data_IF_243738955665
#
_entry.id   IF_243738955665
#
_cell.length_a   1.000
_cell.length_b   1.000
_cell.length_c   1.000
_cell.angle_alpha   90.00
_cell.angle_beta   90.00
_cell.angle_gamma   90.00
#
_symmetry.space_group_name_H-M   'P 1'
#
loop_
_entity.id
_entity.type
_entity.pdbx_description
1 polymer ?
#
# COMPACT_ATOMS: atom_id res chain seq x y z
N UNK A 1 -18.30 76.59 20.10
CA UNK A 1 -18.86 76.18 19.10
C UNK A 1 -17.17 75.38 18.79
N UNK A 2 -17.14 74.24 19.25
CA UNK A 2 -15.95 72.83 18.95
C UNK A 2 -16.45 71.93 18.13
N UNK A 3 -16.44 71.79 17.12
CA UNK A 3 -16.84 70.14 16.36
C UNK A 3 -16.62 68.95 17.05
N UNK A 4 -17.28 68.15 16.63
CA UNK A 4 -17.75 66.97 16.97
C UNK A 4 -17.21 66.30 15.40
N UNK A 5 -16.21 65.62 15.84
CA UNK A 5 -15.03 65.28 14.49
C UNK A 5 -15.95 63.25 14.12
N UNK A 6 -16.43 62.73 14.12
CA UNK A 6 -16.71 61.02 14.40
C UNK A 6 -18.30 61.01 14.19
N UNK A 7 -19.21 61.68 12.94
CA UNK A 7 -20.52 61.21 12.54
C UNK A 7 -21.02 60.22 11.63
N UNK A 8 -19.43 59.48 11.30
CA UNK A 8 -19.70 58.49 10.33
C UNK A 8 -19.28 56.62 10.98
N UNK A 9 -19.19 56.55 12.34
CA UNK A 9 -19.08 55.51 12.35
C UNK A 9 -19.81 54.37 12.36
N UNK A 10 -21.49 54.21 12.10
CA UNK A 10 -21.93 53.54 11.71
C UNK A 10 -22.21 52.92 9.89
N UNK A 11 -21.98 53.67 9.35
CA UNK A 11 -21.78 53.51 7.63
C UNK A 11 -20.27 52.44 7.38
N UNK A 12 -19.10 52.75 8.33
CA UNK A 12 -17.79 51.91 8.11
C UNK A 12 -18.42 50.63 8.58
N UNK A 13 -19.30 50.25 9.34
CA UNK A 13 -19.13 49.06 9.85
C UNK A 13 -20.40 48.22 9.38
N UNK A 14 -21.38 48.52 9.02
CA UNK A 14 -22.31 48.03 7.59
C UNK A 14 -21.14 47.66 6.51
N UNK A 15 -20.44 48.49 5.54
CA UNK A 15 -19.32 48.31 4.62
C UNK A 15 -18.75 46.88 4.99
N UNK A 16 -18.33 46.89 5.89
CA UNK A 16 -17.17 46.25 6.45
C UNK A 16 -18.01 44.49 6.76
N UNK A 17 -19.57 44.65 7.05
CA UNK A 17 -20.46 43.69 7.00
C UNK A 17 -21.28 43.32 5.80
N UNK A 18 -21.16 43.91 5.05
CA UNK A 18 -21.34 44.33 3.75
C UNK A 18 -20.13 43.35 2.53
N UNK A 19 -19.70 43.33 3.05
CA UNK A 19 -17.48 42.84 2.13
C UNK A 19 -17.47 41.19 3.06
N UNK A 20 -18.03 41.03 4.19
CA UNK A 20 -17.85 39.49 4.62
C UNK A 20 -19.13 38.85 4.46
N UNK A 21 -20.58 38.99 3.92
CA UNK A 21 -21.19 38.67 3.52
C UNK A 21 -21.18 38.14 1.84
N UNK A 22 -20.50 39.22 1.17
CA UNK A 22 -20.45 38.75 -0.22
C UNK A 22 -19.25 37.79 -0.62
N UNK A 23 -18.06 37.38 0.22
CA UNK A 23 -17.26 36.56 0.34
C UNK A 23 -17.84 35.18 0.82
N UNK A 24 -19.41 35.05 1.03
CA UNK A 24 -19.39 33.47 1.39
C UNK A 24 -20.53 33.07 0.31
N UNK A 25 -20.77 34.09 -0.67
CA UNK A 25 -21.61 33.93 -1.61
C UNK A 25 -21.38 32.61 -2.96
N UNK A 26 -21.57 30.97 -2.59
CA UNK A 26 -21.98 30.31 -2.79
C UNK A 26 -21.54 29.82 -4.04
N UNK A 27 -20.65 28.98 -4.37
CA UNK A 27 -19.81 28.33 -5.60
C UNK A 27 -21.21 27.30 -5.55
N UNK A 28 -22.40 27.79 -6.64
CA UNK A 28 -22.79 26.39 -7.31
C UNK A 28 -22.10 25.51 -8.26
N UNK A 29 -22.14 24.43 -7.94
CA UNK A 29 -21.63 23.29 -9.72
C UNK A 29 -22.49 23.07 -10.03
N UNK A 30 -23.07 23.54 -11.34
CA UNK A 30 -23.49 22.88 -12.16
C UNK A 30 -23.52 21.43 -12.54
N UNK A 31 -24.00 20.60 -12.08
CA UNK A 31 -24.39 19.71 -12.56
C UNK A 31 -24.80 19.33 -13.95
N UNK A 32 -23.29 18.91 -14.96
CA UNK A 32 -23.99 18.22 -16.17
C UNK A 32 -24.58 17.25 -16.57
N UNK A 33 -25.52 16.53 -17.12
CA UNK A 33 -26.02 15.54 -17.30
C UNK A 33 -25.32 14.57 -18.22
N UNK A 34 -24.59 13.95 -17.79
CA UNK A 34 -23.89 12.85 -19.00
C UNK A 34 -24.82 11.99 -19.87
N UNK A 35 -24.96 12.91 -21.06
CA UNK A 35 -25.70 11.99 -22.20
C UNK A 35 -25.40 11.09 -22.19
N UNK A 36 -25.81 9.93 -22.51
CA UNK A 36 -25.15 8.59 -23.02
C UNK A 36 -24.52 8.62 -24.71
N UNK A 37 -23.69 8.79 -24.89
CA UNK A 37 -23.50 8.46 -26.81
C UNK A 37 -23.49 6.72 -26.40
N UNK A 38 -24.43 6.10 -27.35
CA UNK A 38 -24.32 5.17 -28.22
C UNK A 38 -23.09 5.19 -29.05
N UNK A 39 -21.74 4.87 -29.09
CA UNK A 39 -21.14 4.50 -29.84
C UNK A 39 -21.68 3.30 -30.63
N UNK A 40 -22.31 3.93 -31.85
CA UNK A 40 -22.81 2.69 -32.87
C UNK A 40 -21.12 2.67 -33.49
N UNK A 41 -20.98 1.45 -33.24
CA UNK A 41 -19.36 1.00 -34.05
C UNK A 41 -19.44 1.25 -35.39
N UNK A 42 -18.65 2.52 -36.08
CA UNK A 42 -18.45 2.27 -37.19
C UNK A 42 -17.90 1.08 -38.09
N UNK A 43 -18.55 -0.13 -38.57
CA UNK A 43 -17.56 -1.18 -39.43
C UNK A 43 -16.99 -0.29 -40.44
N UNK A 44 -15.37 -1.11 -39.71
CA UNK A 44 -14.16 -0.46 -40.54
C UNK A 44 -14.33 -1.50 -41.77
N UNK A 45 -14.06 -0.72 -43.12
CA UNK A 45 -14.24 -1.41 -44.48
C UNK A 45 -12.56 -1.32 -44.75
N UNK A 46 -11.86 -2.35 -44.32
CA UNK A 46 -10.63 -3.10 -44.36
C UNK A 46 -10.60 -4.47 -44.94
N UNK A 47 -9.27 -4.94 -45.32
CA UNK A 47 -9.37 -6.05 -45.43
C UNK A 47 -9.60 -6.61 -44.23
N UNK A 48 -9.87 -8.24 -44.22
CA UNK A 48 -10.81 -8.74 -42.93
C UNK A 48 -11.49 -8.04 -41.88
N UNK A 49 -12.44 -7.27 -42.14
CA UNK A 49 -13.58 -6.48 -42.16
C UNK A 49 -14.19 -7.33 -40.77
N UNK A 50 -14.57 -7.30 -39.74
CA UNK A 50 -15.20 -7.89 -38.09
C UNK A 50 -15.27 -7.01 -37.26
N UNK A 51 -15.62 -7.14 -36.06
CA UNK A 51 -15.94 -6.53 -34.87
C UNK A 51 -15.22 -6.79 -33.86
N UNK A 52 -14.52 -5.49 -34.09
CA UNK A 52 -13.42 -5.75 -32.65
C UNK A 52 -13.83 -5.90 -30.94
N UNK A 53 -14.95 -5.34 -30.83
CA UNK A 53 -15.44 -5.68 -29.83
C UNK A 53 -15.56 -7.43 -29.13
N UNK A 54 -16.10 -7.82 -30.07
CA UNK A 54 -16.31 -9.11 -29.82
C UNK A 54 -14.99 -10.04 -30.28
N UNK A 55 -14.12 -9.36 -31.45
CA UNK A 55 -12.85 -10.18 -31.56
C UNK A 55 -11.91 -9.70 -30.51
N UNK A 56 -12.10 -8.68 -29.01
CA UNK A 56 -11.03 -8.85 -27.95
C UNK A 56 -11.88 -9.75 -26.79
N UNK A 57 -13.26 -10.19 -26.90
CA UNK A 57 -13.39 -11.19 -26.44
C UNK A 57 -12.50 -12.48 -26.56
N UNK A 58 -12.75 -12.70 -28.22
CA UNK A 58 -12.40 -14.32 -28.57
C UNK A 58 -10.94 -14.25 -28.53
N UNK A 59 -10.25 -12.81 -28.20
CA UNK A 59 -8.38 -13.05 -28.02
C UNK A 59 -8.20 -13.21 -26.92
N UNK A 60 -8.96 -12.62 -25.92
CA UNK A 60 -8.52 -13.10 -24.39
C UNK A 60 -8.72 -14.49 -24.02
N UNK A 61 -9.47 -15.43 -24.52
CA UNK A 61 -10.47 -16.42 -24.50
C UNK A 61 -9.43 -17.49 -25.13
N UNK A 62 -8.86 -16.93 -26.02
CA UNK A 62 -7.95 -18.07 -27.00
C UNK A 62 -6.49 -17.82 -27.63
N UNK A 63 -6.43 -16.55 -27.69
CA UNK A 63 -5.15 -16.43 -27.82
C UNK A 63 -4.00 -15.85 -27.17
N UNK A 64 -4.80 -14.88 -25.96
CA UNK A 64 -3.92 -13.83 -24.65
C UNK A 64 -3.03 -14.87 -24.18
N UNK A 65 -2.77 -15.86 -24.16
CA UNK A 65 -2.39 -16.86 -23.14
C UNK A 65 -0.73 -17.27 -24.03
N UNK A 66 -0.75 -17.36 -25.57
CA UNK A 66 0.51 -16.97 -26.13
C UNK A 66 0.89 -15.70 -27.21
N UNK A 67 0.02 -15.06 -27.30
CA UNK A 67 0.24 -13.75 -28.16
C UNK A 67 -0.54 -12.30 -27.29
N UNK A 68 0.77 -11.37 -27.53
CA UNK A 68 0.60 -10.40 -27.09
C UNK A 68 0.04 -9.24 -28.23
N UNK A 69 -0.24 -7.73 -27.94
CA UNK A 69 -0.80 -7.28 -29.50
C UNK A 69 1.28 -6.15 -30.20
N UNK A 70 1.58 -5.97 -29.03
CA UNK A 70 2.91 -5.40 -28.84
C UNK A 70 4.42 -5.76 -28.45
N UNK A 71 4.28 -6.59 -28.24
CA UNK A 71 5.32 -7.69 -27.97
C UNK A 71 5.64 -9.25 -28.23
N UNK A 72 6.85 -9.43 -28.57
CA UNK A 72 6.83 -11.12 -28.83
C UNK A 72 6.97 -12.01 -27.38
N UNK A 73 6.26 -13.27 -27.28
CA UNK A 73 6.24 -13.72 -26.23
C UNK A 73 6.37 -15.54 -26.67
N UNK A 74 5.36 -16.10 -26.34
CA UNK A 74 5.82 -17.70 -26.99
C UNK A 74 4.94 -17.52 -28.75
N UNK A 75 4.34 -16.63 -29.11
CA UNK A 75 4.26 -16.16 -30.19
C UNK A 75 4.79 -15.02 -30.57
N UNK A 76 4.44 -14.46 -32.18
CA UNK A 76 4.77 -13.24 -32.80
C UNK A 76 3.98 -12.27 -31.97
N UNK A 77 4.31 -10.90 -31.51
CA UNK A 77 3.14 -9.68 -31.67
C UNK A 77 2.34 -9.87 -32.69
N UNK A 78 0.92 -9.30 -32.53
CA UNK A 78 -0.28 -9.34 -33.45
C UNK A 78 -0.92 -8.23 -34.00
N UNK A 79 -0.15 -7.26 -33.22
CA UNK A 79 -0.41 -5.92 -34.07
C UNK A 79 0.04 -5.62 -34.94
N UNK A 80 -1.40 -4.98 -36.05
CA UNK A 80 -0.72 -5.08 -37.48
C UNK A 80 -0.52 -6.49 -38.32
N UNK A 81 -0.62 -7.60 -37.79
CA UNK A 81 -0.39 -8.70 -38.61
C UNK A 81 -1.75 -8.98 -39.72
N UNK A 82 -2.73 -8.23 -39.99
CA UNK A 82 -3.18 -8.05 -41.24
C UNK A 82 -2.65 -7.11 -42.27
N UNK A 83 -1.69 -6.26 -42.05
CA UNK A 83 -1.56 -5.11 -42.69
C UNK A 83 -0.02 -6.00 -43.34
N UNK A 84 0.80 -6.44 -42.55
CA UNK A 84 2.35 -6.90 -42.72
C UNK A 84 1.77 -8.46 -43.71
N UNK A 85 0.92 -9.39 -43.69
CA UNK A 85 0.59 -10.09 -44.73
C UNK A 85 -0.39 -10.10 -45.82
N UNK A 86 -1.64 -9.04 -45.70
CA UNK A 86 -2.42 -8.89 -46.35
C UNK A 86 -3.00 -9.43 -47.00
N UNK A 87 -3.65 -10.45 -46.78
CA UNK A 87 -3.82 -11.92 -47.24
C UNK A 87 -4.87 -12.81 -45.97
N UNK A 88 -5.95 -12.39 -46.03
CA UNK A 88 -7.19 -12.87 -44.94
C UNK A 88 -7.24 -14.26 -45.09
N UNK A 89 -7.48 -15.43 -46.57
CA UNK A 89 -7.76 -16.22 -46.52
C UNK A 89 -6.30 -17.04 -45.93
N UNK A 90 -5.19 -16.89 -46.31
CA UNK A 90 -3.96 -17.38 -45.67
C UNK A 90 -4.14 -16.90 -43.86
N UNK A 91 -4.49 -15.86 -43.14
CA UNK A 91 -5.06 -15.77 -42.01
C UNK A 91 -5.58 -16.40 -41.18
N UNK A 92 -6.55 -16.99 -41.96
CA UNK A 92 -7.67 -18.10 -41.23
C UNK A 92 -7.71 -19.35 -41.82
N UNK A 93 -6.59 -19.86 -42.76
CA UNK A 93 -5.89 -21.29 -42.86
C UNK A 93 -5.00 -21.33 -41.74
N UNK A 94 -4.10 -20.22 -41.10
CA UNK A 94 -3.14 -20.34 -40.31
C UNK A 94 -3.87 -20.29 -39.07
N UNK A 95 -4.74 -19.14 -38.59
CA UNK A 95 -5.16 -19.63 -37.44
C UNK A 95 -6.14 -20.72 -37.23
N UNK A 96 -7.18 -21.20 -37.96
CA UNK A 96 -7.37 -23.04 -38.26
C UNK A 96 -6.48 -23.99 -37.85
N UNK A 97 -5.06 -23.91 -38.68
CA UNK A 97 -4.84 -24.96 -38.06
C UNK A 97 -2.91 -24.56 -39.27
N UNK A 98 -2.00 -23.78 -38.41
CA UNK A 98 -1.30 -23.26 -39.19
C UNK A 98 -0.24 -24.31 -39.49
N UNK A 99 -0.38 -25.82 -38.80
CA UNK A 99 0.94 -27.11 -38.71
C UNK A 99 0.28 -27.80 -39.85
N UNK A 100 -0.95 -27.73 -41.19
CA UNK A 100 -1.20 -28.24 -42.13
C UNK A 100 -0.57 -26.79 -43.00
N UNK A 101 0.03 -25.74 -43.20
CA UNK A 101 0.81 -25.15 -43.74
C UNK A 101 2.14 -25.00 -44.11
N UNK A 102 2.71 -25.57 -42.72
CA UNK A 102 3.99 -25.60 -42.15
C UNK A 102 4.53 -26.81 -43.00
N UNK A 103 3.29 -28.20 -42.63
CA UNK A 103 3.39 -29.43 -43.97
C UNK A 103 3.44 -29.45 -44.98
N UNK A 104 2.10 -28.30 -45.90
CA UNK A 104 2.07 -28.03 -47.43
C UNK A 104 3.57 -27.66 -47.48
N UNK A 105 4.29 -26.83 -46.83
CA UNK A 105 5.91 -26.15 -47.58
C UNK A 105 5.45 -24.95 -47.68
N UNK A 106 4.49 -24.11 -47.34
CA UNK A 106 4.26 -22.86 -47.35
C UNK A 106 5.81 -22.25 -46.62
N UNK A 107 6.26 -20.63 -47.75
CA UNK A 107 7.61 -20.44 -47.25
C UNK A 107 7.35 -19.62 -46.07
N UNK A 108 6.61 -18.92 -45.68
CA UNK A 108 5.84 -17.79 -45.01
C UNK A 108 5.66 -18.44 -43.76
N UNK A 109 4.44 -19.67 -43.36
CA UNK A 109 4.65 -20.61 -42.37
C UNK A 109 5.97 -21.26 -42.36
N UNK A 110 7.13 -22.16 -42.97
CA UNK A 110 7.98 -23.01 -42.28
C UNK A 110 8.96 -21.51 -41.89
N UNK A 111 9.09 -20.32 -42.21
CA UNK A 111 10.09 -19.57 -41.54
C UNK A 111 9.33 -18.67 -40.39
N UNK A 112 8.03 -18.96 -39.90
CA UNK A 112 7.43 -18.43 -38.81
C UNK A 112 8.02 -19.81 -37.20
N UNK A 113 8.05 -20.83 -38.04
CA UNK A 113 7.62 -21.91 -37.78
C UNK A 113 9.50 -21.99 -36.45
N UNK A 114 10.44 -21.58 -37.98
CA UNK A 114 11.63 -21.64 -37.67
C UNK A 114 11.96 -20.50 -36.28
N UNK A 115 11.35 -19.12 -36.64
CA UNK A 115 11.61 -18.18 -35.86
C UNK A 115 11.23 -18.83 -34.42
N UNK A 116 10.33 -19.61 -34.56
CA UNK A 116 9.99 -19.17 -32.76
C UNK A 116 10.38 -21.02 -32.37
N UNK A 117 11.59 -21.50 -32.71
CA UNK A 117 12.03 -22.90 -32.33
C UNK A 117 11.16 -23.72 -33.05
N UNK A 118 10.37 -24.15 -33.32
CA UNK A 118 9.50 -24.83 -33.36
C UNK A 118 8.13 -25.03 -32.76
N UNK A 119 8.02 -24.05 -32.08
CA UNK A 119 6.63 -23.80 -31.23
C UNK A 119 5.07 -23.99 -32.17
N UNK A 120 4.93 -24.79 -31.28
CA UNK A 120 3.36 -25.39 -32.41
C UNK A 120 1.95 -24.51 -31.54
N UNK A 121 1.79 -23.86 -32.53
CA UNK A 121 0.45 -23.17 -32.53
C UNK A 121 -0.39 -24.01 -32.16
N UNK A 122 -1.78 -24.30 -31.51
CA UNK A 122 -2.66 -24.60 -31.23
C UNK A 122 -3.71 -24.69 -32.33
N UNK A 123 -4.44 -25.66 -32.90
CA UNK A 123 -5.02 -25.53 -34.29
C UNK A 123 -6.77 -24.93 -33.38
N UNK A 124 -6.91 -24.05 -34.15
CA UNK A 124 -8.69 -23.78 -33.39
C UNK A 124 -9.76 -23.90 -35.07
N UNK A 125 -9.66 -25.15 -35.16
CA UNK A 125 -10.93 -25.54 -35.89
C UNK A 125 -12.47 -25.01 -35.88
N UNK A 126 -12.95 -25.05 -34.57
CA UNK A 126 -13.82 -24.35 -33.82
C UNK A 126 -14.59 -22.70 -33.83
N UNK A 127 -13.09 -22.30 -34.36
CA UNK A 127 -13.48 -20.67 -34.82
C UNK A 127 -13.98 -20.39 -36.41
N UNK A 128 -15.16 -19.81 -36.39
CA UNK A 128 -15.50 -19.19 -38.17
C UNK A 128 -14.91 -18.18 -38.45
N UNK A 129 -14.88 -18.20 -39.45
CA UNK A 129 -14.34 -17.44 -40.38
C UNK A 129 -14.32 -15.84 -40.16
N UNK A 130 -15.48 -15.58 -39.36
CA UNK A 130 -16.22 -14.20 -38.74
C UNK A 130 -15.69 -14.17 -37.58
N UNK A 131 -15.52 -15.30 -36.86
CA UNK A 131 -14.45 -14.89 -35.14
C UNK A 131 -13.33 -14.70 -35.84
N UNK A 132 -12.59 -15.75 -36.25
CA UNK A 132 -11.44 -15.01 -37.07
C UNK A 132 -11.03 -13.44 -37.50
N UNK A 133 -11.91 -12.86 -38.47
CA UNK A 133 -12.24 -11.65 -38.47
C UNK A 133 -12.09 -10.88 -37.76
N UNK A 134 -13.16 -10.81 -36.58
CA UNK A 134 -13.21 -10.38 -35.29
C UNK A 134 -11.97 -10.08 -34.28
N UNK A 135 -11.08 -10.99 -34.39
CA UNK A 135 -9.97 -11.27 -33.78
C UNK A 135 -8.87 -10.64 -34.30
N UNK A 136 -8.89 -10.95 -36.15
CA UNK A 136 -7.96 -9.87 -36.96
C UNK A 136 -8.40 -8.06 -36.50
N UNK A 137 -9.52 -7.56 -36.33
CA UNK A 137 -9.84 -6.55 -36.62
C UNK A 137 -9.70 -6.02 -35.37
N UNK A 138 -9.72 -6.84 -33.91
CA UNK A 138 -9.29 -6.11 -32.69
C UNK A 138 -7.25 -6.20 -32.32
N UNK A 139 -7.03 -6.88 -33.34
CA UNK A 139 -5.16 -6.69 -33.10
C UNK A 139 -4.91 -5.63 -34.33
N UNK A 140 -5.86 -5.57 -35.08
CA UNK A 140 -5.41 -4.25 -36.13
C UNK A 140 -5.84 -2.79 -35.66
N UNK A 141 -6.19 -2.85 -34.36
CA UNK A 141 -6.78 -1.67 -33.91
C UNK A 141 -5.38 -0.50 -33.54
N UNK A 142 -5.21 0.59 -33.58
CA UNK A 142 -4.02 1.52 -33.14
C UNK A 142 -3.69 1.30 -32.15
N UNK A 143 -2.46 1.14 -31.60
CA UNK A 143 -2.29 1.14 -29.93
C UNK A 143 -3.09 2.83 -29.15
N UNK A 144 -3.64 2.22 -28.30
CA UNK A 144 -3.92 3.36 -27.42
C UNK A 144 -3.19 4.10 -26.86
N UNK A 145 -2.98 5.51 -27.09
CA UNK A 145 -1.96 6.54 -27.11
C UNK A 145 -2.15 6.55 -25.49
N UNK A 146 -0.91 6.13 -24.68
CA UNK A 146 -0.74 6.50 -23.17
C UNK A 146 -1.74 7.57 -22.60
N UNK A 147 -2.90 7.75 -22.23
CA UNK A 147 -3.30 8.95 -21.86
C UNK A 147 -2.77 9.57 -20.40
N UNK A 148 -1.90 10.41 -20.76
CA UNK A 148 -0.94 11.07 -20.14
C UNK A 148 -2.23 12.24 -18.96
N UNK A 149 -2.87 11.46 -17.68
CA UNK A 149 -3.49 12.73 -17.23
C UNK A 149 -2.82 13.48 -16.96
N UNK A 150 -3.17 14.82 -17.60
CA UNK A 150 -2.96 16.08 -17.27
C UNK A 150 -2.65 16.19 -15.31
N UNK A 151 -1.58 16.46 -15.10
CA UNK A 151 -1.38 16.40 -13.63
C UNK A 151 -2.31 17.80 -13.32
N UNK A 152 -3.93 17.76 -12.80
CA UNK A 152 -3.97 19.11 -12.05
C UNK A 152 -3.22 19.49 -11.06
N UNK A 153 -2.49 20.71 -10.92
CA UNK A 153 -1.87 21.20 -10.52
C UNK A 153 -2.32 21.73 -9.05
N UNK A 154 -1.87 21.04 -7.85
CA UNK A 154 -2.25 21.09 -6.64
C UNK A 154 -3.39 22.11 -6.39
N UNK A 155 -4.30 21.26 -5.69
CA UNK A 155 -4.90 22.05 -4.53
C UNK A 155 -5.19 20.62 -3.27
N UNK A 156 -4.67 21.09 -2.28
CA UNK A 156 -4.56 19.87 -0.99
C UNK A 156 -5.85 19.44 -0.76
N UNK A 157 -5.93 18.30 -0.80
CA UNK A 157 -7.62 17.89 -0.58
C UNK A 157 -7.19 16.54 0.69
N UNK A 158 -7.29 17.24 1.88
CA UNK A 158 -7.43 16.31 2.72
C UNK A 158 -9.29 15.53 2.57
N UNK A 159 -8.86 14.29 2.78
CA UNK A 159 -9.90 13.52 2.84
C UNK A 159 -11.47 14.20 3.61
N UNK A 160 -12.61 14.24 2.79
CA UNK A 160 -13.86 13.86 2.78
C UNK A 160 -13.96 13.34 4.51
N UNK A 161 -14.05 13.91 5.83
CA UNK A 161 -14.67 13.55 6.64
C UNK A 161 -16.04 14.79 6.86
N UNK A 162 -16.72 14.11 6.54
CA UNK A 162 -18.07 15.21 6.88
C UNK A 162 -18.08 15.93 8.47
N UNK A 163 -17.26 16.48 8.91
CA UNK A 163 -17.30 16.78 10.24
C UNK A 163 -16.32 18.05 10.17
N UNK A 164 -16.82 18.78 10.60
CA UNK A 164 -15.93 20.49 10.86
C UNK A 164 -14.62 19.97 11.89
N UNK A 165 -13.68 20.08 10.90
CA UNK A 165 -11.99 19.92 11.57
C UNK A 165 -12.45 19.95 13.11
N UNK A 166 -11.86 19.47 13.91
CA UNK A 166 -11.15 19.97 15.47
C UNK A 166 -10.44 21.08 15.35
N UNK A 167 -9.70 21.15 14.35
CA UNK A 167 -8.44 22.32 14.58
C UNK A 167 -9.32 23.49 13.99
N UNK A 168 -10.12 23.43 12.85
CA UNK A 168 -11.26 24.58 12.71
C UNK A 168 -12.53 24.92 13.76
N UNK A 169 -12.66 24.60 14.50
CA UNK A 169 -13.41 24.66 15.35
C UNK A 169 -12.50 25.04 16.67
N UNK A 170 -11.81 24.27 16.87
CA UNK A 170 -10.63 25.06 18.15
C UNK A 170 -9.76 26.39 17.45
N UNK A 171 -10.01 26.61 16.11
CA UNK A 171 -9.08 27.73 16.00
C UNK A 171 -10.71 29.13 16.01
N UNK A 172 -12.25 28.51 15.42
CA UNK A 172 -13.17 30.11 15.75
C UNK A 172 -13.50 29.55 17.34
N UNK A 173 -12.88 28.79 17.89
CA UNK A 173 -13.11 29.25 19.53
C UNK A 173 -12.05 29.71 20.29
N UNK A 174 -11.11 30.08 19.48
CA UNK A 174 -9.90 30.31 20.35
C UNK A 174 -10.15 32.11 19.73
N UNK A 175 -10.69 31.95 18.49
CA UNK A 175 -11.25 33.48 17.72
C UNK A 175 -12.16 33.88 18.81
N UNK A 176 -13.66 33.21 19.50
CA UNK A 176 -14.15 34.41 20.01
C UNK A 176 -13.90 34.20 21.49
N UNK A 177 -12.75 33.20 21.60
CA UNK A 177 -12.03 33.85 23.61
C UNK A 177 -11.57 34.66 23.30
N UNK A 178 -10.57 35.39 22.18
CA UNK A 178 -10.08 36.69 22.22
C UNK A 178 -11.05 37.53 22.28
N UNK A 179 -11.80 37.54 20.91
CA UNK A 179 -13.18 38.32 21.08
C UNK A 179 -13.92 39.11 22.63
N UNK A 180 -13.87 38.02 23.28
CA UNK A 180 -14.79 38.25 24.31
C UNK A 180 -13.37 38.66 25.16
N UNK A 181 -11.94 38.16 25.28
CA UNK A 181 -11.26 38.95 26.71
C UNK A 181 -11.02 40.43 26.07
N UNK A 182 -10.98 40.57 24.48
CA UNK A 182 -10.83 42.13 24.03
C UNK A 182 -12.22 43.03 24.58
N UNK A 183 -13.14 42.51 24.39
CA UNK A 183 -14.34 43.34 24.74
C UNK A 183 -14.50 43.35 26.54
N UNK A 184 -14.38 42.07 27.00
CA UNK A 184 -14.34 42.51 28.44
C UNK A 184 -13.23 43.53 29.10
N UNK A 185 -12.23 43.46 28.69
CA UNK A 185 -10.98 44.78 28.84
C UNK A 185 -12.23 46.13 28.30
N UNK A 186 -12.44 46.20 26.84
CA UNK A 186 -12.77 47.38 26.81
C UNK A 186 -14.24 47.32 27.01
N UNK A 187 -15.30 46.95 27.78
CA UNK A 187 -15.99 47.11 28.82
C UNK A 187 -15.89 47.63 30.20
N UNK A 188 -14.49 46.73 31.03
CA UNK A 188 -14.00 47.26 32.13
C UNK A 188 -13.82 48.96 32.14
N UNK A 189 -12.48 48.57 30.79
CA UNK A 189 -12.31 50.07 30.12
C UNK A 189 -13.31 51.38 30.55
N UNK A 190 -14.27 50.93 29.92
CA UNK A 190 -15.41 51.53 29.75
C UNK A 190 -16.32 52.15 31.00
N UNK A 191 -16.38 51.28 31.76
CA UNK A 191 -16.92 51.56 33.03
C UNK A 191 -16.38 52.02 34.11
N UNK A 192 -14.91 51.92 34.06
CA UNK A 192 -13.75 52.64 34.88
C UNK A 192 -13.80 54.14 34.09
N UNK A 193 -14.06 54.56 33.11
CA UNK A 193 -13.90 56.33 32.41
C UNK A 193 -15.59 56.46 33.17
N UNK A 194 -16.67 56.09 32.84
CA UNK A 194 -18.19 56.23 33.12
C UNK A 194 -18.01 56.66 35.02
N UNK A 195 -17.47 55.76 35.69
CA UNK A 195 -17.40 55.79 36.93
C UNK A 195 -16.67 56.72 37.47
N UNK A 196 -15.96 57.37 36.85
CA UNK A 196 -14.90 58.04 37.59
C UNK A 196 -15.09 59.92 36.74
N UNK A 197 -16.20 59.44 35.51
CA UNK A 197 -16.59 60.99 35.27
C UNK A 197 -18.05 61.07 36.40
N UNK A 198 -18.53 60.31 36.70
CA UNK A 198 -19.23 60.19 37.91
C UNK A 198 -18.84 60.71 39.31
N UNK A 199 -18.09 60.48 39.61
CA UNK A 199 -17.69 61.04 40.85
C UNK A 199 -17.07 60.10 42.00
N UNK A 200 -17.58 58.10 41.60
CA UNK A 200 -17.45 57.33 42.09
C UNK A 200 -16.08 56.55 42.69
N UNK A 201 -15.55 57.53 43.95
CA UNK A 201 -14.59 56.74 44.17
C UNK A 201 -14.46 55.16 43.80
N UNK A 202 -13.82 54.26 43.37
CA UNK A 202 -13.26 52.59 43.48
C UNK A 202 -12.10 52.63 44.71
N UNK A 203 -12.79 51.80 45.40
CA UNK A 203 -11.40 51.22 45.82
C UNK A 203 -10.22 50.31 45.19
N UNK A 204 -9.38 50.96 44.71
CA UNK A 204 -8.07 49.91 44.15
C UNK A 204 -7.93 48.36 44.89
N UNK A 205 -9.15 47.65 44.51
CA UNK A 205 -8.62 46.45 45.11
C UNK A 205 -6.94 46.24 45.52
N UNK A 206 -6.96 45.86 46.23
CA UNK A 206 -5.00 45.73 46.82
C UNK A 206 -3.78 44.79 45.86
N UNK A 207 -3.41 45.62 45.69
CA UNK A 207 -2.66 44.78 44.49
C UNK A 207 -2.22 43.54 45.40
N UNK A 208 -3.01 42.54 44.65
CA UNK A 208 -3.01 40.91 45.00
C UNK A 208 -1.40 40.50 44.76
N UNK A 209 -1.10 39.64 45.48
CA UNK A 209 0.16 38.89 44.77
C UNK A 209 0.24 38.07 43.61
N UNK A 210 1.34 38.66 42.82
CA UNK A 210 1.51 37.71 41.58
C UNK A 210 1.07 36.25 41.57
N UNK A 211 0.13 35.61 40.60
CA UNK A 211 -0.14 33.84 40.91
C UNK A 211 1.05 33.54 41.21
N UNK A 212 2.19 33.35 40.62
CA UNK A 212 3.78 32.99 40.64
C UNK A 212 4.50 33.73 42.17
N UNK A 213 4.02 34.33 42.82
CA UNK A 213 4.66 34.64 44.04
C UNK A 213 3.70 33.80 45.23
N UNK A 214 2.52 34.12 44.92
CA UNK A 214 1.23 33.02 45.64
C UNK A 214 1.96 31.77 45.66
N UNK A 215 2.39 31.26 44.21
CA UNK A 215 2.34 29.72 44.55
C UNK A 215 4.00 29.38 44.70
N UNK A 216 4.89 30.29 44.85
CA UNK A 216 6.30 30.63 45.60
C UNK A 216 6.51 30.17 47.26
N UNK A 217 5.09 31.36 47.33
CA UNK A 217 4.87 31.36 48.51
C UNK A 217 4.36 29.93 49.50
N UNK A 218 3.77 29.52 48.84
CA UNK A 218 2.69 28.33 49.20
C UNK A 218 3.99 27.18 48.92
N UNK A 219 4.36 26.75 49.95
CA UNK A 219 5.82 25.69 50.15
C UNK A 219 4.69 24.10 49.94
N UNK A 220 3.60 23.93 50.09
CA UNK A 220 3.03 23.12 49.68
C UNK A 220 2.71 22.41 47.78
N UNK A 221 2.28 23.98 47.38
CA UNK A 221 2.04 23.54 46.30
C UNK A 221 3.35 23.24 45.50
N UNK A 222 4.31 23.58 45.66
CA UNK A 222 5.88 23.97 45.33
C UNK A 222 6.49 22.52 45.43
N UNK A 223 5.93 22.06 46.58
CA UNK A 223 6.51 20.57 47.24
C UNK A 223 5.62 19.31 46.33
N UNK A 224 4.29 20.00 46.08
CA UNK A 224 3.41 18.67 45.25
C UNK A 224 4.18 18.70 43.79
N UNK A 225 4.36 20.15 42.82
CA UNK A 225 4.67 20.05 41.71
C UNK A 225 5.92 19.81 41.40
N UNK A 226 7.05 19.94 42.36
CA UNK A 226 8.16 19.43 42.53
C UNK A 226 8.09 17.48 42.60
N UNK A 227 7.21 17.28 43.08
CA UNK A 227 6.90 15.81 42.90
C UNK A 227 6.38 15.46 41.56
N UNK A 228 5.42 16.03 41.19
CA UNK A 228 4.54 15.79 39.97
C UNK A 228 6.07 15.74 39.13
N UNK A 229 6.71 16.59 38.78
CA UNK A 229 7.53 16.99 37.78
C UNK A 229 9.26 15.76 38.10
N UNK A 230 9.14 15.49 39.35
CA UNK A 230 9.99 14.48 39.36
C UNK A 230 9.52 13.27 38.87
N UNK A 231 8.05 12.80 39.02
CA UNK A 231 7.49 11.43 38.44
C UNK A 231 7.42 12.04 37.22
N UNK A 232 7.06 12.90 36.65
CA UNK A 232 7.15 12.75 35.19
C UNK A 232 8.23 13.02 34.16
N UNK A 233 8.82 13.56 34.69
CA UNK A 233 10.76 13.21 34.50
C UNK A 233 11.09 12.13 34.40
N UNK A 234 10.85 11.17 35.70
CA UNK A 234 11.31 9.52 36.05
C UNK A 234 10.13 9.01 34.93
N UNK A 235 9.38 8.93 34.45
CA UNK A 235 8.21 8.23 33.83
C UNK A 235 8.63 8.39 32.20
N UNK A 236 8.67 9.85 31.84
CA UNK A 236 9.32 10.01 30.60
C UNK A 236 10.72 9.24 29.92
N UNK A 237 11.79 9.47 31.34
CA UNK A 237 12.93 8.83 30.87
C UNK A 237 12.97 7.54 31.23
N UNK A 238 12.43 6.53 31.86
CA UNK A 238 11.63 5.06 31.65
C UNK A 238 10.97 5.13 30.49
N UNK A 239 10.46 5.54 29.92
CA UNK A 239 9.67 5.42 28.78
C UNK A 239 11.02 5.16 27.58
N UNK A 240 11.08 6.08 27.45
CA UNK A 240 12.20 6.38 26.40
C UNK A 240 13.71 5.49 26.79
N UNK A 241 13.76 4.69 28.05
CA UNK A 241 14.66 3.87 28.22
C UNK A 241 14.56 2.35 27.56
N UNK A 242 13.18 2.16 28.09
CA UNK A 242 12.04 1.00 27.98
C UNK A 242 12.29 0.81 26.16
N UNK A 243 12.49 1.60 24.93
CA UNK A 243 12.14 2.19 23.49
C UNK A 243 13.60 1.40 23.03
N UNK A 244 14.65 1.36 24.03
CA UNK A 244 15.96 1.16 23.21
C UNK A 244 15.89 -0.83 23.15
N UNK A 245 16.44 -0.51 21.70
CA UNK A 245 16.57 -1.88 20.42
C UNK A 245 15.06 -2.11 20.62
N UNK A 246 14.47 -1.68 20.26
CA UNK A 246 12.71 -2.05 19.67
C UNK A 246 12.67 -1.20 18.21
N UNK A 247 12.84 -2.13 17.03
CA UNK A 247 12.82 -1.69 15.80
C UNK A 247 11.52 -1.89 15.29
N UNK A 248 10.31 -1.81 15.57
CA UNK A 248 9.08 -1.68 15.69
C UNK A 248 8.57 -0.80 14.66
N UNK A 249 7.69 -1.05 13.27
CA UNK A 249 7.78 -0.13 12.62
C UNK A 249 8.72 0.00 11.11
N UNK A 250 9.86 -0.16 11.61
CA UNK A 250 10.97 0.10 11.13
C UNK A 250 10.66 -0.80 9.18
N UNK A 251 10.96 0.15 8.58
CA UNK A 251 10.36 0.04 6.98
C UNK A 251 11.67 0.62 6.01
N UNK A 252 13.02 0.22 5.79
CA UNK A 252 13.71 0.49 4.87
C UNK A 252 13.39 0.39 3.55
N UNK A 253 13.42 1.29 2.91
CA UNK A 253 13.77 1.25 1.23
C UNK A 253 14.50 0.06 0.46
N UNK A 254 13.82 -0.67 -0.10
CA UNK A 254 14.30 -1.92 -0.86
C UNK A 254 15.06 -1.48 -2.00
N UNK A 255 16.22 -1.78 -2.73
CA UNK A 255 16.46 -1.99 -3.72
C UNK A 255 14.90 -1.86 -5.05
N UNK A 256 14.34 -3.16 -5.07
CA UNK A 256 13.31 -3.61 -5.62
C UNK A 256 12.48 -3.38 -4.89
N UNK A 257 11.55 -2.42 -5.32
CA UNK A 257 9.91 -2.11 -5.03
C UNK A 257 9.31 -2.89 -4.92
N UNK A 258 9.08 -4.21 -4.43
CA UNK A 258 8.72 -5.34 -3.92
C UNK A 258 7.42 -5.44 -3.06
N UNK A 259 6.28 -5.60 -3.89
CA UNK A 259 4.87 -5.31 -3.05
C UNK A 259 4.71 -6.84 -2.85
N UNK A 260 4.24 -6.77 -1.43
CA UNK A 260 3.64 -8.62 -0.74
C UNK A 260 2.19 -8.28 -1.07
N UNK A 261 1.34 -7.74 -0.82
CA UNK A 261 0.18 -7.07 -1.61
C UNK A 261 -0.19 -7.38 -2.46
N UNK A 262 0.12 -7.19 -3.56
CA UNK A 262 0.07 -7.81 -4.70
C UNK A 262 0.06 -9.43 -4.77
N UNK A 263 1.49 -10.21 -4.29
CA UNK A 263 1.83 -10.88 -4.04
C UNK A 263 0.62 -12.06 -3.25
N UNK A 264 0.67 -11.48 -2.21
CA UNK A 264 -0.09 -12.74 -1.51
C UNK A 264 -1.21 -12.08 -1.10
N UNK A 265 -1.82 -10.70 -1.46
CA UNK A 265 -2.87 -10.30 -1.37
C UNK A 265 -4.03 -10.53 -2.18
N UNK A 266 -3.44 -10.15 -3.44
CA UNK A 266 -4.49 -9.50 -4.60
C UNK A 266 -4.38 -10.75 -5.28
N UNK A 267 -2.90 -11.57 -5.72
CA UNK A 267 -2.82 -12.96 -6.07
C UNK A 267 -3.20 -14.19 -5.45
N UNK A 268 -3.11 -13.96 -3.72
CA UNK A 268 -3.32 -15.26 -3.00
C UNK A 268 -2.13 -16.47 -2.83
N UNK A 269 -1.07 -15.71 -3.45
CA UNK A 269 -0.14 -16.62 -3.62
C UNK A 269 0.53 -17.07 -2.02
N UNK A 270 0.67 -18.32 -1.36
CA UNK A 270 0.85 -19.11 -0.25
C UNK A 270 2.46 -18.40 -0.15
N UNK A 271 2.40 -17.97 1.19
CA UNK A 271 3.60 -17.52 1.93
C UNK A 271 4.96 -18.30 1.57
N UNK A 272 4.58 -19.86 1.87
CA UNK A 272 5.68 -21.10 1.60
C UNK A 272 6.38 -21.36 0.19
N UNK A 273 5.21 -20.50 -0.55
CA UNK A 273 5.79 -21.18 -2.48
C UNK A 273 7.61 -20.00 -2.11
N UNK A 274 7.29 -18.89 -2.04
CA UNK A 274 8.68 -17.96 -1.71
C UNK A 274 9.53 -18.95 -0.96
N UNK A 275 8.84 -18.58 0.30
CA UNK A 275 9.65 -18.57 2.08
C UNK A 275 9.53 -20.19 2.07
N UNK A 276 9.82 -21.05 0.94
CA UNK A 276 10.05 -22.45 1.76
C UNK A 276 10.89 -23.29 2.40
N UNK A 277 11.90 -22.83 2.88
CA UNK A 277 12.59 -22.51 4.25
C UNK A 277 11.95 -22.95 5.01
N UNK A 278 11.12 -21.65 5.64
CA UNK A 278 10.51 -21.84 7.06
C UNK A 278 9.91 -22.97 7.58
N UNK A 279 9.21 -24.17 6.80
CA UNK A 279 9.10 -25.38 6.81
C UNK A 279 10.06 -26.64 7.33
N UNK A 280 11.76 -26.24 6.93
CA UNK A 280 12.43 -27.53 7.43
C UNK A 280 13.81 -26.75 7.90
N UNK A 281 13.60 -25.43 7.80
CA UNK A 281 15.22 -24.67 8.35
C UNK A 281 14.76 -23.76 9.31
N UNK A 282 16.13 -23.38 10.09
CA UNK A 282 15.73 -22.72 11.71
C UNK A 282 15.59 -20.76 10.54
N UNK A 283 16.39 -21.09 9.81
CA UNK A 283 16.37 -19.82 8.94
C UNK A 283 15.40 -19.87 7.79
N UNK A 284 14.18 -18.91 7.88
CA UNK A 284 13.24 -19.07 6.65
C UNK A 284 14.10 -17.69 5.98
N UNK A 285 15.00 -18.23 4.51
CA UNK A 285 15.54 -17.32 3.75
C UNK A 285 14.88 -16.49 2.43
N UNK A 286 15.25 -15.60 2.01
CA UNK A 286 14.44 -14.61 0.86
C UNK A 286 14.94 -15.77 0.24
N UNK A 287 13.86 -15.43 -1.21
CA UNK A 287 13.83 -15.91 -2.36
C UNK A 287 14.94 -16.06 -3.30
N UNK A 288 15.27 -16.68 -3.88
CA UNK A 288 16.44 -16.39 -4.69
C UNK A 288 15.19 -16.43 -6.38
N UNK A 289 16.40 -15.15 -6.94
CA UNK A 289 15.55 -14.75 -7.84
C UNK A 289 15.04 -15.90 -9.20
N UNK A 290 15.48 -17.04 -9.03
CA UNK A 290 14.97 -17.97 -9.79
C UNK A 290 13.57 -18.48 -9.50
N UNK A 291 13.11 -18.03 -8.16
CA UNK A 291 11.68 -17.94 -8.02
C UNK A 291 10.86 -17.21 -8.54
N UNK A 292 11.54 -15.80 -8.66
CA UNK A 292 10.99 -14.66 -9.55
C UNK A 292 10.47 -14.78 -10.54
N UNK A 293 11.82 -15.66 -11.12
CA UNK A 293 11.79 -16.09 -13.07
C UNK A 293 10.92 -16.81 -13.40
N UNK A 294 10.37 -17.71 -12.68
CA UNK A 294 9.12 -18.68 -12.85
C UNK A 294 8.06 -18.27 -13.37
N UNK A 295 7.73 -17.04 -13.19
CA UNK A 295 6.57 -16.35 -13.38
C UNK A 295 6.99 -15.61 -14.28
N UNK A 296 7.80 -14.68 -14.18
CA UNK A 296 8.25 -13.38 -14.34
C UNK A 296 8.41 -13.54 -16.38
N UNK A 297 8.99 -14.68 -16.60
CA UNK A 297 9.73 -15.00 -17.89
C UNK A 297 8.29 -14.35 -18.79
N UNK A 298 6.93 -14.67 -18.43
CA UNK A 298 5.58 -14.31 -19.17
C UNK A 298 5.08 -13.32 -18.88
N UNK A 299 5.42 -12.82 -17.68
CA UNK A 299 5.16 -11.40 -17.01
C UNK A 299 5.63 -10.61 -16.44
N UNK A 300 5.66 -10.10 -18.13
CA UNK A 300 6.98 -8.63 -18.02
C UNK A 300 5.74 -7.23 -17.77
N UNK A 301 4.85 -7.14 -17.67
CA UNK A 301 3.83 -5.94 -17.18
C UNK A 301 2.63 -6.57 -16.18
N UNK A 302 2.71 -5.30 -15.56
CA UNK A 302 1.53 -6.10 -14.54
C UNK A 302 0.11 -5.20 -14.88
N UNK A 303 -1.16 -5.57 -14.68
CA UNK A 303 -2.23 -5.04 -15.19
C UNK A 303 -2.51 -3.03 -14.92
N UNK A 304 -3.60 -2.86 -16.11
CA UNK A 304 -3.24 -1.26 -16.62
C UNK A 304 -3.34 -0.54 -14.99
N UNK A 305 -4.80 -1.70 -14.73
CA UNK A 305 -5.15 -0.49 -13.08
C UNK A 305 -4.45 -1.29 -11.99
N UNK A 306 -3.91 -1.69 -11.91
CA UNK A 306 -2.71 -2.26 -11.09
C UNK A 306 -1.38 -1.38 -11.16
N UNK A 307 -1.28 -1.29 -12.70
CA UNK A 307 -0.04 -0.07 -12.61
C UNK A 307 -0.46 1.18 -12.59
N UNK A 308 -1.50 1.68 -12.81
CA UNK A 308 -2.29 2.98 -11.91
C UNK A 308 -2.65 3.29 -10.70
N UNK A 309 -2.87 2.34 -9.94
CA UNK A 309 -2.82 2.69 -8.65
C UNK A 309 -1.50 2.90 -8.10
N UNK A 310 -0.31 1.75 -8.39
CA UNK A 310 1.14 2.08 -7.98
C UNK A 310 1.55 3.51 -7.98
N UNK A 311 1.14 3.97 -9.35
CA UNK A 311 1.80 5.34 -9.55
C UNK A 311 0.86 6.20 -8.81
N UNK A 312 -0.16 6.43 -8.23
CA UNK A 312 -1.00 7.58 -7.92
C UNK A 312 -1.19 7.56 -6.80
N UNK A 313 -0.75 5.96 -5.87
CA UNK A 313 -1.08 5.78 -4.46
C UNK A 313 0.42 5.72 -3.91
N UNK A 314 1.19 4.77 -4.62
CA UNK A 314 2.95 5.16 -3.82
C UNK A 314 3.80 5.87 -4.61
N UNK A 315 3.88 6.30 -5.84
CA UNK A 315 4.34 6.81 -7.08
C UNK A 315 5.03 6.06 -7.63
N UNK A 316 4.98 4.49 -8.28
CA UNK A 316 6.04 3.17 -8.15
C UNK A 316 5.66 3.13 -9.78
N UNK A 317 6.01 3.28 -10.40
CA UNK A 317 6.28 2.11 -11.75
C UNK A 317 6.79 0.53 -11.91
N UNK A 318 5.57 -0.62 -11.32
CA UNK A 318 5.94 -1.34 -11.50
C UNK A 318 6.41 -2.16 -12.49
N UNK A 319 6.28 -1.85 -14.09
CA UNK A 319 6.90 -1.76 -14.82
C UNK A 319 8.34 -2.25 -14.80
N UNK A 320 8.97 -0.57 -14.45
CA UNK A 320 9.90 -0.41 -14.21
C UNK A 320 10.77 -1.23 -13.03
N UNK A 321 10.17 -1.94 -12.26
CA UNK A 321 10.65 -2.34 -10.97
C UNK A 321 10.58 -4.03 -11.54
N UNK A 322 10.12 -4.15 -12.32
CA UNK A 322 10.40 -5.51 -13.69
C UNK A 322 11.87 -5.68 -14.20
N UNK A 323 11.63 -4.56 -14.99
CA UNK A 323 12.81 -4.66 -15.40
C UNK A 323 14.25 -4.65 -14.61
N UNK A 324 14.36 -4.23 -13.33
CA UNK A 324 15.44 -4.25 -12.23
C UNK A 324 15.54 -5.59 -12.37
N UNK A 325 14.55 -6.25 -11.88
CA UNK A 325 14.61 -7.66 -11.91
C UNK A 325 15.11 -8.39 -12.99
N UNK A 326 14.92 -8.28 -13.99
CA UNK A 326 15.49 -8.67 -15.24
C UNK A 326 16.80 -8.55 -15.21
N UNK A 327 17.51 -7.14 -15.10
CA UNK A 327 18.54 -7.00 -15.64
C UNK A 327 19.72 -7.52 -13.83
N UNK A 328 18.71 -7.78 -12.91
CA UNK A 328 19.58 -9.05 -12.02
C UNK A 328 19.93 -10.08 -12.69
N UNK A 329 18.99 -10.75 -13.09
CA UNK A 329 19.22 -11.90 -13.68
C UNK A 329 19.47 -12.41 -14.84
N UNK A 330 20.09 -11.38 -15.66
CA UNK A 330 20.32 -11.36 -16.91
C UNK A 330 19.18 -11.73 -17.98
N UNK A 331 17.78 -11.01 -18.02
CA UNK A 331 17.08 -11.77 -18.63
C UNK A 331 17.17 -10.39 -19.74
N UNK A 332 16.74 -11.30 -21.13
CA UNK A 332 16.69 -10.02 -22.26
C UNK A 332 15.26 -10.31 -22.66
N UNK A 333 14.60 -9.40 -22.80
CA UNK A 333 12.89 -9.52 -23.07
C UNK A 333 12.85 -9.61 -24.86
N UNK A 334 13.91 -9.05 -25.82
CA UNK A 334 13.67 -9.12 -26.72
C UNK A 334 13.92 -10.79 -27.79
N UNK A 335 14.97 -11.17 -27.15
CA UNK A 335 15.35 -12.41 -27.31
C UNK A 335 15.03 -14.00 -26.52
N UNK A 336 14.15 -13.51 -25.19
CA UNK A 336 13.57 -14.34 -24.30
C UNK A 336 14.34 -15.55 -23.87
N UNK A 337 15.63 -15.09 -23.99
CA UNK A 337 17.14 -15.64 -23.46
C UNK A 337 17.51 -14.77 -22.35
N UNK A 338 18.33 -15.97 -21.53
CA UNK A 338 19.44 -15.52 -20.13
C UNK A 338 21.12 -14.97 -20.87
N UNK A 339 21.13 -13.27 -20.77
CA UNK A 339 22.58 -12.96 -21.38
C UNK A 339 23.44 -14.07 -20.73
N UNK A 340 23.49 -14.15 -19.57
CA UNK A 340 24.55 -15.09 -18.33
C UNK A 340 25.10 -13.90 -17.46
N UNK A 341 24.84 -12.60 -17.90
CA UNK A 341 25.27 -11.65 -17.02
C UNK A 341 24.32 -11.32 -15.38
N UNK A 342 24.76 -12.15 -14.51
CA UNK A 342 24.23 -11.23 -13.40
C UNK A 342 24.37 -10.93 -12.22
N UNK A 343 23.89 -9.76 -11.43
CA UNK A 343 23.78 -9.42 -10.33
C UNK A 343 23.01 -9.75 -8.99
N UNK A 344 23.71 -9.57 -8.20
CA UNK A 344 22.78 -10.32 -6.69
C UNK A 344 22.15 -9.32 -6.43
N UNK A 345 20.72 -9.19 -6.20
CA UNK A 345 19.86 -8.11 -5.04
C UNK A 345 20.24 -8.15 -3.72
N UNK A 346 20.96 -7.18 -3.34
CA UNK A 346 20.88 -6.47 -2.23
C UNK A 346 20.24 -6.48 -1.39
N UNK A 347 19.07 -7.18 -0.91
CA UNK A 347 18.25 -7.11 0.37
C UNK A 347 18.28 -6.45 1.48
N UNK A 348 17.49 -5.69 2.01
CA UNK A 348 17.50 -5.04 3.30
C UNK A 348 17.21 -6.00 4.04
N UNK A 349 17.68 -6.82 5.31
CA UNK A 349 16.99 -7.29 6.46
C UNK A 349 16.33 -6.62 6.84
N UNK A 350 14.71 -6.64 7.17
CA UNK A 350 14.06 -6.37 8.49
C UNK A 350 14.11 -6.46 9.39
N UNK A 351 13.93 -8.29 9.60
CA UNK A 351 13.81 -8.71 10.86
C UNK A 351 15.19 -9.34 11.68
N UNK A 352 15.64 -8.48 12.48
CA UNK A 352 17.26 -8.89 13.24
C UNK A 352 16.97 -9.77 14.68
N UNK A 353 17.78 -11.05 14.99
CA UNK A 353 17.60 -10.98 16.39
C UNK A 353 19.32 -11.20 16.80
N UNK A 354 19.71 -10.47 17.97
CA UNK A 354 21.47 -11.35 18.10
C UNK A 354 21.60 -12.67 17.87
N UNK A 355 23.11 -12.69 17.97
CA UNK A 355 23.19 -14.06 16.82
C UNK A 355 23.58 -15.11 18.73
N UNK A 356 23.62 -14.74 19.29
CA UNK A 356 23.31 -15.47 20.94
C UNK A 356 21.80 -15.89 21.18
N UNK A 357 20.89 -15.37 20.20
CA UNK A 357 19.49 -15.76 19.96
C UNK A 357 19.29 -17.36 18.79
N UNK A 358 19.38 -17.93 19.51
CA UNK A 358 18.95 -19.16 18.70
C UNK A 358 17.58 -19.16 18.39
N UNK A 359 16.50 -18.93 17.27
CA UNK A 359 15.68 -18.89 16.67
C UNK A 359 15.57 -20.07 15.45
N UNK A 360 14.48 -20.85 15.28
CA UNK A 360 14.44 -22.06 14.64
C UNK A 360 12.75 -22.11 13.98
N UNK A 361 12.96 -21.48 12.58
CA UNK A 361 10.82 -21.32 11.64
C UNK A 361 10.66 -22.65 11.89
N UNK A 362 11.08 -23.78 11.56
CA UNK A 362 10.89 -24.89 11.78
C UNK A 362 9.75 -25.58 12.74
N UNK A 363 10.25 -25.37 13.71
CA UNK A 363 9.61 -25.40 14.87
C UNK A 363 8.48 -25.10 15.05
N UNK A 364 8.53 -23.66 15.16
CA UNK A 364 7.35 -22.74 15.23
C UNK A 364 6.27 -22.94 14.08
N UNK A 365 6.81 -22.91 12.88
CA UNK A 365 5.89 -23.56 11.83
C UNK A 365 5.16 -24.75 11.52
N UNK A 366 6.14 -25.53 11.35
CA UNK A 366 5.82 -26.39 11.41
C UNK A 366 5.12 -27.73 12.59
N UNK A 367 5.72 -27.37 13.75
CA UNK A 367 5.70 -28.47 14.79
C UNK A 367 4.73 -27.69 15.80
N UNK A 368 4.60 -26.15 15.85
CA UNK A 368 3.73 -25.22 16.55
C UNK A 368 2.73 -25.04 15.68
N UNK A 369 2.74 -25.41 14.29
CA UNK A 369 1.42 -24.63 13.50
C UNK A 369 1.16 -23.34 13.61
N UNK A 370 2.08 -22.31 13.84
CA UNK A 370 2.20 -21.01 14.55
C UNK A 370 2.16 -19.97 12.76
N UNK A 371 0.91 -19.62 13.17
CA UNK A 371 0.39 -18.54 11.27
C UNK A 371 1.19 -17.42 11.67
N UNK A 372 1.89 -17.05 10.64
CA UNK A 372 2.77 -16.19 10.01
C UNK A 372 2.77 -14.59 10.74
N UNK A 373 1.16 -14.16 10.51
CA UNK A 373 0.39 -13.03 10.76
C UNK A 373 0.58 -12.95 12.23
N UNK A 374 1.03 -13.82 12.85
CA UNK A 374 1.16 -13.88 14.14
C UNK A 374 2.51 -13.31 14.32
N UNK A 375 3.55 -13.15 13.94
CA UNK A 375 4.37 -12.86 14.32
C UNK A 375 5.02 -11.54 13.07
N UNK A 376 4.49 -11.42 11.93
CA UNK A 376 5.05 -10.47 10.81
C UNK A 376 3.84 -9.37 10.59
N UNK A 377 2.63 -9.51 11.43
CA UNK A 377 1.50 -8.69 10.85
C UNK A 377 0.70 -9.42 9.32
N UNK A 378 -0.15 -8.51 9.41
CA UNK A 378 -0.84 -8.71 8.00
C UNK A 378 -0.42 -8.48 6.61
N UNK A 379 0.88 -9.41 6.35
CA UNK A 379 2.24 -9.22 5.23
C UNK A 379 1.32 -9.02 4.04
N UNK A 380 0.26 -9.58 3.39
CA UNK A 380 -0.76 -9.38 2.36
C UNK A 380 -1.38 -8.53 2.72
N UNK A 381 -1.52 -7.40 3.13
CA UNK A 381 -1.84 -6.09 3.06
C UNK A 381 -0.37 -4.52 3.04
N UNK A 382 0.94 -5.49 2.70
CA UNK A 382 1.78 -4.55 2.94
C UNK A 382 2.25 -4.26 1.45
N UNK A 383 2.07 -2.70 0.99
CA UNK A 383 3.05 -2.56 0.03
C UNK A 383 4.78 -2.77 0.26
N UNK A 384 5.11 -1.90 1.43
CA UNK A 384 6.42 -2.03 1.62
C UNK A 384 6.50 -3.05 2.92
N UNK A 385 7.28 -4.10 2.91
CA UNK A 385 7.51 -4.82 4.55
C UNK A 385 7.76 -3.29 5.12
N UNK A 386 7.55 -4.25 6.35
CA UNK A 386 7.40 -3.37 7.72
C UNK A 386 7.84 -4.46 8.95
N UNK A 387 8.43 -4.20 10.24
CA UNK A 387 8.59 -4.89 11.54
C UNK A 387 7.12 -4.55 12.12
N UNK A 388 6.08 -5.49 12.40
CA UNK A 388 5.55 -5.76 12.90
C UNK A 388 5.55 -5.99 14.50
N UNK A 389 6.07 -6.76 14.74
CA UNK A 389 6.20 -7.29 15.94
C UNK A 389 7.78 -6.81 16.83
N UNK A 390 7.75 -6.52 17.97
CA UNK A 390 8.96 -6.10 18.74
C UNK A 390 10.35 -6.73 18.75
N UNK A 391 9.85 -8.30 18.68
CA UNK A 391 11.02 -9.31 18.88
C UNK A 391 11.61 -9.29 19.91
N UNK A 392 11.74 -8.46 20.89
CA UNK A 392 12.04 -8.62 22.50
C UNK A 392 12.00 -9.54 23.29
N UNK A 393 12.83 -9.84 23.94
CA UNK A 393 12.97 -11.49 24.84
C UNK A 393 11.84 -11.51 25.87
N UNK A 394 11.08 -10.51 26.64
CA UNK A 394 9.98 -10.44 27.05
C UNK A 394 8.83 -11.28 26.12
N UNK A 395 8.15 -10.30 24.63
CA UNK A 395 7.25 -10.27 24.11
C UNK A 395 7.37 -12.20 23.83
N UNK A 396 8.54 -12.90 23.37
CA UNK A 396 9.28 -14.26 23.15
C UNK A 396 8.46 -15.01 24.64
N UNK A 397 8.80 -14.69 25.66
CA UNK A 397 8.37 -15.25 26.74
C UNK A 397 7.40 -15.15 27.35
N UNK A 398 6.52 -14.49 26.69
CA UNK A 398 5.11 -14.02 27.09
C UNK A 398 4.16 -14.81 26.36
N UNK A 399 4.59 -15.13 24.76
CA UNK A 399 4.01 -15.87 24.02
C UNK A 399 4.36 -17.35 24.51
N UNK A 400 5.11 -18.14 24.46
CA UNK A 400 5.73 -19.25 25.13
C UNK A 400 4.76 -19.45 27.02
N UNK A 401 4.20 -18.51 27.27
CA UNK A 401 3.77 -18.58 28.80
C UNK A 401 2.24 -19.40 28.09
N UNK A 402 2.00 -18.45 27.25
CA UNK A 402 0.08 -18.01 26.67
C UNK A 402 -0.33 -19.35 25.20
N UNK A 403 0.98 -19.43 24.72
CA UNK A 403 0.84 -20.62 23.54
C UNK A 403 0.74 -21.79 24.21
N UNK A 404 -0.38 -22.57 23.72
CA UNK A 404 -0.82 -24.28 23.87
C UNK A 404 -0.21 -25.07 22.93
N UNK A 405 1.31 -25.98 23.20
CA UNK A 405 1.59 -27.02 22.36
C UNK A 405 0.24 -28.01 21.49
N UNK A 406 0.72 -28.25 20.48
CA UNK A 406 -0.05 -29.16 19.88
C UNK A 406 0.27 -30.35 19.98
N UNK A 407 -0.53 -31.20 20.90
CA UNK A 407 -0.33 -33.23 21.30
C UNK A 407 -1.02 -33.59 20.66
N UNK A 408 -2.18 -33.72 20.45
CA UNK A 408 -2.86 -34.57 19.65
C UNK A 408 -2.62 -35.50 18.71
N UNK A 409 -1.44 -35.03 17.58
CA UNK A 409 -1.03 -35.95 16.67
C UNK A 409 0.02 -36.38 16.68
N UNK A 410 0.82 -36.21 17.67
CA UNK A 410 2.43 -36.37 17.53
C UNK A 410 2.88 -37.18 19.06
N UNK A 411 3.09 -38.95 18.35
CA UNK A 411 3.44 -39.74 19.34
C UNK A 411 5.08 -39.31 19.78
N UNK A 412 5.68 -38.58 19.82
CA UNK A 412 6.82 -37.47 20.90
C UNK A 412 6.20 -37.65 22.16
N UNK A 413 5.33 -36.65 22.09
CA UNK A 413 4.70 -35.95 23.33
C UNK A 413 3.86 -37.02 23.89
N UNK A 414 3.15 -38.22 23.72
CA UNK A 414 2.47 -38.98 24.42
C UNK A 414 2.36 -39.08 25.98
N UNK A 415 4.07 -39.39 26.29
CA UNK A 415 4.24 -39.71 27.44
C UNK A 415 4.72 -38.32 27.96
N UNK A 416 5.11 -37.86 27.74
CA UNK A 416 5.68 -36.54 28.33
C UNK A 416 4.02 -35.53 28.41
N UNK A 417 3.06 -35.53 28.16
CA UNK A 417 2.19 -34.93 28.17
C UNK A 417 1.27 -35.58 29.30
N UNK A 418 1.18 -37.10 29.22
CA UNK A 418 0.54 -37.81 30.29
C UNK A 418 1.27 -37.25 31.76
N UNK A 419 2.73 -37.41 31.82
CA UNK A 419 3.61 -37.04 33.12
C UNK A 419 3.52 -35.77 33.69
N UNK A 420 3.35 -34.69 32.54
CA UNK A 420 3.44 -33.00 32.63
C UNK A 420 2.05 -32.61 32.91
N UNK A 421 0.67 -33.12 32.14
CA UNK A 421 -0.87 -32.49 32.74
C UNK A 421 -1.07 -33.29 33.70
N UNK A 422 -0.59 -34.79 34.80
CA UNK A 422 -0.85 -34.50 35.63
C UNK A 422 0.14 -33.85 36.74
N UNK A 423 1.17 -33.65 36.89
CA UNK A 423 2.21 -33.33 37.56
C UNK A 423 1.58 -31.27 37.75
N UNK A 424 1.38 -30.27 36.48
CA UNK A 424 0.54 -29.82 36.30
C UNK A 424 -1.02 -29.09 36.95
N UNK A 425 -1.53 -30.43 36.69
CA UNK A 425 -2.99 -30.52 36.53
C UNK A 425 -3.83 -29.54 35.00
N UNK A 426 -3.75 -29.90 34.66
CA UNK A 426 -3.75 -29.11 32.76
C UNK A 426 -4.13 -30.14 32.06
N UNK A 427 -4.88 -29.69 30.93
CA UNK A 427 -5.81 -30.47 30.32
C UNK A 427 -4.73 -30.13 28.83
N UNK A 428 -4.11 -28.85 28.75
CA UNK A 428 -3.22 -28.01 28.00
C UNK A 428 -2.00 -27.71 28.39
N UNK A 429 -0.85 -28.15 27.62
CA UNK A 429 0.36 -27.26 27.94
C UNK A 429 1.17 -26.39 27.25
N UNK A 430 1.35 -25.58 27.90
CA UNK A 430 2.21 -24.51 27.57
C UNK A 430 3.71 -24.82 26.99
N UNK A 431 4.14 -23.91 25.78
CA UNK A 431 5.41 -24.05 25.25
C UNK A 431 6.39 -23.79 26.85
N UNK A 432 6.02 -22.90 27.90
CA UNK A 432 6.39 -22.69 29.32
C UNK A 432 6.90 -23.70 30.05
N UNK A 433 5.71 -24.92 29.83
CA UNK A 433 5.84 -25.76 31.20
C UNK A 433 6.08 -27.28 30.60
N UNK A 434 6.82 -26.91 28.91
CA UNK A 434 7.70 -27.89 28.26
C UNK A 434 9.03 -27.37 28.60
N UNK A 435 9.76 -25.99 29.53
CA UNK A 435 10.88 -26.25 29.63
C UNK A 435 11.38 -25.33 28.73
N UNK A 436 10.34 -24.53 27.43
CA UNK A 436 10.67 -23.46 26.89
C UNK A 436 11.09 -21.95 27.19
N UNK A 437 11.42 -21.70 28.45
CA UNK A 437 12.24 -20.78 28.93
C UNK A 437 13.39 -21.17 29.69
N UNK A 438 13.96 -22.06 29.01
CA UNK A 438 15.30 -22.35 29.81
C UNK A 438 16.11 -21.50 28.96
N UNK A 439 17.31 -20.72 29.27
CA UNK A 439 18.66 -19.77 28.80
C UNK A 439 19.25 -20.50 28.01
N UNK A 440 19.57 -21.55 28.15
CA UNK A 440 20.21 -23.38 27.28
C UNK A 440 19.56 -23.44 25.60
N UNK A 441 18.08 -23.09 26.00
CA UNK A 441 17.30 -23.31 24.93
C UNK A 441 17.08 -22.27 23.82
N UNK A 442 17.32 -21.17 24.49
CA UNK A 442 17.44 -20.06 23.27
C UNK A 442 18.59 -19.40 23.11
N UNK A 443 19.54 -19.72 24.05
CA UNK A 443 20.83 -18.97 24.25
C UNK A 443 22.33 -19.79 24.37
N UNK A 444 22.00 -20.78 23.66
CA UNK A 444 23.29 -21.92 24.26
C UNK A 444 23.77 -22.76 25.25
#
# INVERSE_FOLDING_TARGET
>A
MKKVPYRNLPSKLSFLLLAFLLTFSVTIFAQEEAAASEDTAAAQTGPCAGDPANGEALFKANCAACHKLDKKMTGPALRGVVAKYNDCDWLHEWIKNSQDLVKSGDQRAVKIFEEYNGAVMTAFPQLSDQDIDDILAYTSQPKPEPVVAEVPTGTDGGGSDSGVTNSIILAALALVFLLLVIMLFLVNKTLRRIAEANGVTYEEGEKRTPIWKAFIQNQFLVLVTCIFLLLGAAYFAYGWMMQVGVDQGYAPVQPIHYSHRIHAGVNQIDCNYCHSSARRSKHSGIPSLNVCMNCHKTISEVAEGTQSEGQKEYGVDYNAEIKKLYAAVGWDEGSQSYTGETKPVEWVRIHNLPDFAYFNHSQHVTVAGVECQKCHGPVEEYEIMEQFAPLTMGWCINCHRETNIQVEDNGYYEKIHEELSKKYGVDKLTAAQMGGLECGKCHY
#
